data_IF_684254080875
#
_entry.id   IF_684254080875
#
_cell.length_a   1.000
_cell.length_b   1.000
_cell.length_c   1.000
_cell.angle_alpha   90.00
_cell.angle_beta   90.00
_cell.angle_gamma   90.00
#
_symmetry.space_group_name_H-M   'P 1'
#
loop_
_entity.id
_entity.type
_entity.pdbx_description
1 polymer ?
#
# COMPACT_ATOMS: atom_id res chain seq x y z
N UNK A 1 1.83 10.47 24.91
CA UNK A 1 0.91 9.57 23.79
C UNK A 1 0.65 9.62 22.47
N UNK A 2 0.45 8.40 21.27
CA UNK A 2 0.33 8.26 20.11
C UNK A 2 -1.00 8.56 19.80
N UNK A 3 -0.66 10.41 19.35
CA UNK A 3 -2.15 11.15 19.21
C UNK A 3 -2.55 10.81 17.39
N UNK A 4 -4.11 10.58 16.88
CA UNK A 4 -4.46 10.23 15.54
C UNK A 4 -4.19 11.80 14.77
N UNK A 5 -3.97 11.89 14.03
CA UNK A 5 -3.97 13.51 13.20
C UNK A 5 -5.15 13.06 12.19
N UNK A 6 -5.34 12.30 11.51
CA UNK A 6 -6.17 11.83 10.41
C UNK A 6 -6.33 10.87 10.01
N UNK A 7 -7.88 10.33 9.44
CA UNK A 7 -7.77 8.76 8.78
C UNK A 7 -8.13 9.51 7.22
N UNK A 8 -6.78 8.76 6.33
CA UNK A 8 -7.12 8.65 4.70
C UNK A 8 -8.02 7.26 4.08
N UNK A 9 -8.58 7.45 3.09
CA UNK A 9 -9.02 8.05 2.30
C UNK A 9 -9.87 9.23 3.43
N UNK A 10 -10.44 10.39 3.12
CA UNK A 10 -11.12 11.31 3.80
C UNK A 10 -12.89 11.08 3.90
N UNK A 11 -13.13 10.08 2.97
CA UNK A 11 -14.37 9.64 2.54
C UNK A 11 -14.92 8.66 2.43
N UNK A 12 -14.06 7.21 2.89
CA UNK A 12 -14.60 5.84 3.22
C UNK A 12 -14.36 5.49 4.38
N UNK A 13 -14.99 3.97 3.78
CA UNK A 13 -14.53 2.82 5.19
C UNK A 13 -13.59 2.22 4.53
N UNK A 14 -12.87 1.76 5.07
CA UNK A 14 -11.29 0.87 5.35
C UNK A 14 -10.10 2.34 5.13
N UNK A 15 -10.31 3.12 6.01
CA UNK A 15 -8.84 4.05 6.05
C UNK A 15 -8.19 3.42 7.06
N UNK A 16 -7.36 4.64 7.05
CA UNK A 16 -5.66 3.93 6.82
C UNK A 16 -5.58 5.33 8.10
N UNK A 17 -5.30 5.31 9.53
CA UNK A 17 -4.80 6.44 10.78
C UNK A 17 -3.73 6.76 10.42
N UNK A 18 -3.78 7.80 10.71
CA UNK A 18 -1.95 8.58 10.42
C UNK A 18 -1.87 9.45 11.82
N UNK A 19 -0.99 9.17 12.66
CA UNK A 19 -0.44 9.19 13.83
C UNK A 19 0.36 10.04 13.77
N UNK A 20 0.70 11.05 15.29
CA UNK A 20 1.90 11.89 15.55
C UNK A 20 3.61 10.98 15.16
N UNK A 21 3.39 9.70 15.64
CA UNK A 21 4.22 8.82 15.99
C UNK A 21 4.66 8.40 14.50
N UNK A 22 4.17 8.20 13.40
CA UNK A 22 3.80 7.72 12.05
C UNK A 22 4.47 9.18 11.60
N UNK A 23 4.11 10.50 12.01
CA UNK A 23 4.88 11.89 11.04
C UNK A 23 6.15 11.88 11.83
N UNK A 24 6.59 11.20 12.75
CA UNK A 24 7.68 11.65 13.43
C UNK A 24 9.16 10.95 12.97
N UNK A 25 8.63 9.54 11.98
CA UNK A 25 9.64 8.78 10.87
C UNK A 25 9.78 9.19 9.61
N UNK A 26 8.91 10.71 9.83
CA UNK A 26 9.52 11.49 8.40
C UNK A 26 10.63 12.38 8.90
N UNK A 27 11.20 12.79 9.89
CA UNK A 27 12.07 13.37 10.10
C UNK A 27 13.42 12.82 9.64
N UNK A 28 14.91 13.76 9.72
CA UNK A 28 15.89 13.33 8.88
C UNK A 28 16.49 12.54 9.80
N UNK A 29 17.46 11.23 9.24
CA UNK A 29 17.64 10.33 9.25
C UNK A 29 17.06 9.05 9.57
N UNK A 30 15.49 9.04 9.85
CA UNK A 30 14.40 8.05 10.26
C UNK A 30 13.85 7.14 9.10
N UNK A 31 13.88 6.36 9.27
CA UNK A 31 13.43 5.00 8.47
C UNK A 31 11.81 5.20 8.07
N UNK A 32 11.42 5.52 7.08
CA UNK A 32 9.73 5.42 6.77
C UNK A 32 9.11 4.18 7.19
N UNK A 33 7.72 4.06 8.24
CA UNK A 33 7.25 2.89 8.63
C UNK A 33 6.36 2.63 7.28
N UNK A 34 5.38 1.41 7.41
CA UNK A 34 4.70 0.75 6.46
C UNK A 34 3.19 1.28 6.41
N UNK A 35 2.87 2.12 7.47
CA UNK A 35 1.88 3.54 7.32
C UNK A 35 1.87 4.61 6.36
N UNK A 36 2.89 5.31 6.59
CA UNK A 36 3.58 6.13 5.95
C UNK A 36 3.72 5.86 4.27
N UNK A 37 4.64 4.39 3.71
CA UNK A 37 4.17 3.77 2.58
C UNK A 37 3.41 3.68 1.63
N UNK A 38 2.54 3.06 2.68
CA UNK A 38 0.75 2.55 2.76
C UNK A 38 0.06 4.03 2.41
N UNK A 39 0.04 4.69 3.35
CA UNK A 39 -0.60 6.12 2.90
C UNK A 39 -0.27 6.90 1.85
N UNK A 40 0.76 7.08 0.94
CA UNK A 40 1.69 7.89 0.03
C UNK A 40 1.26 7.00 -0.98
N UNK A 41 1.11 5.67 -1.45
CA UNK A 41 0.12 4.62 -2.19
C UNK A 41 -0.84 4.94 -1.97
N UNK A 42 -1.44 4.86 -1.55
CA UNK A 42 -3.10 5.52 -1.66
C UNK A 42 -3.18 6.23 -2.03
N UNK A 43 -2.61 7.82 -1.89
CA UNK A 43 -2.60 9.15 -2.06
C UNK A 43 -2.17 9.27 -3.31
N UNK A 44 -1.22 8.63 -3.96
CA UNK A 44 -0.43 9.21 -5.58
C UNK A 44 -1.77 8.55 -6.17
N UNK A 45 -2.53 6.84 -5.89
CA UNK A 45 -3.48 6.38 -6.66
C UNK A 45 -4.77 7.15 -7.22
N UNK A 46 -5.26 7.98 -5.76
CA UNK A 46 -6.48 8.85 -5.49
C UNK A 46 -5.98 10.31 -6.88
N UNK A 47 -5.10 10.83 -6.29
CA UNK A 47 -4.24 11.72 -7.56
C UNK A 47 -3.85 11.16 -8.98
N UNK A 48 -3.35 10.16 -9.24
CA UNK A 48 -3.42 9.70 -10.42
C UNK A 48 -5.09 9.47 -11.00
N UNK A 49 -6.11 9.32 -10.32
CA UNK A 49 -7.80 8.69 -10.71
C UNK A 49 -7.74 10.46 -11.16
N UNK A 50 -7.77 11.38 -10.11
CA UNK A 50 -8.40 12.86 -10.34
C UNK A 50 -7.70 13.17 -11.70
N UNK A 51 -6.06 12.99 -11.87
CA UNK A 51 -5.43 13.66 -12.82
C UNK A 51 -5.98 13.26 -13.87
N UNK A 52 -6.03 12.04 -14.07
CA UNK A 52 -5.88 10.97 -15.53
C UNK A 52 -6.70 9.89 -14.92
N UNK A 53 -7.80 9.94 -15.16
CA UNK A 53 -8.86 8.21 -15.02
C UNK A 53 -8.40 7.26 -15.70
N UNK A 54 -8.14 6.97 -16.78
CA UNK A 54 -7.68 6.27 -18.09
C UNK A 54 -5.98 5.74 -17.34
N UNK A 55 -5.59 6.53 -16.93
CA UNK A 55 -3.85 6.15 -16.66
C UNK A 55 -4.35 5.53 -15.72
N UNK A 56 -5.07 6.05 -14.43
CA UNK A 56 -5.23 5.17 -13.17
C UNK A 56 -5.58 3.74 -13.42
N UNK A 57 -6.38 3.94 -14.29
CA UNK A 57 -7.03 2.36 -14.96
C UNK A 57 -5.92 0.98 -14.91
N UNK A 58 -5.22 1.95 -15.59
CA UNK A 58 -3.73 0.76 -16.35
C UNK A 58 -2.45 0.27 -15.33
N UNK A 59 -2.66 1.21 -14.01
CA UNK A 59 -1.71 1.46 -12.57
C UNK A 59 -3.14 0.72 -11.25
N UNK A 60 -1.42 -0.44 -10.53
CA UNK A 60 -1.99 -1.24 -10.07
C UNK A 60 -1.06 -1.10 -8.65
N UNK A 61 -1.50 -0.40 -7.61
CA UNK A 61 -0.85 0.07 -6.40
C UNK A 61 -0.84 -1.34 -5.40
N UNK A 62 -0.24 -2.27 -5.10
CA UNK A 62 -0.38 -3.04 -3.93
C UNK A 62 0.11 -2.16 -2.48
N UNK A 63 -0.33 -2.59 -1.27
CA UNK A 63 0.25 -2.04 -0.14
C UNK A 63 1.64 -2.86 0.22
N UNK A 64 2.00 -2.66 1.28
CA UNK A 64 3.51 -2.75 1.76
C UNK A 64 3.97 -4.11 2.06
N UNK A 65 2.67 -4.82 2.59
CA UNK A 65 2.53 -5.90 3.62
C UNK A 65 2.34 -6.97 2.12
N UNK A 66 2.79 -6.88 0.76
CA UNK A 66 2.17 -8.02 -0.42
C UNK A 66 3.49 -8.73 -0.42
N UNK A 67 4.50 -8.11 -0.17
CA UNK A 67 5.84 -8.61 -1.01
C UNK A 67 6.17 -9.42 0.05
N UNK A 68 6.16 -9.08 1.61
CA UNK A 68 6.06 -10.08 2.59
C UNK A 68 5.46 -10.90 2.85
N UNK A 69 4.36 -10.94 2.88
CA UNK A 69 3.78 -12.36 2.29
C UNK A 69 3.35 -13.06 1.79
N UNK A 70 4.03 -12.72 0.22
CA UNK A 70 4.54 -13.72 -0.70
C UNK A 70 5.65 -14.34 -0.58
N UNK A 71 6.82 -13.63 -0.14
CA UNK A 71 8.05 -14.12 0.43
C UNK A 71 8.36 -15.01 1.48
N UNK A 72 7.30 -14.87 2.31
CA UNK A 72 7.20 -15.73 3.67
C UNK A 72 7.57 -17.12 3.43
N UNK A 73 8.27 -17.67 4.33
CA UNK A 73 9.69 -19.23 4.19
C UNK A 73 8.66 -20.04 5.11
N UNK A 74 8.00 -19.78 5.97
CA UNK A 74 7.47 -20.58 6.91
C UNK A 74 5.76 -21.02 7.06
N UNK A 75 5.42 -21.49 6.01
CA UNK A 75 3.81 -21.79 5.07
C UNK A 75 4.30 -23.33 4.49
N UNK A 76 3.38 -24.25 4.60
CA UNK A 76 3.28 -25.34 4.15
C UNK A 76 2.58 -25.30 2.85
N UNK A 77 2.11 -23.95 2.77
CA UNK A 77 1.60 -23.71 1.46
C UNK A 77 2.40 -22.46 0.03
N UNK A 78 2.05 -23.01 -1.05
CA UNK A 78 2.99 -22.44 -1.66
C UNK A 78 2.85 -20.89 -1.73
N UNK A 79 4.07 -20.35 -2.66
CA UNK A 79 3.83 -18.64 -2.28
C UNK A 79 2.11 -18.35 -2.92
N UNK A 80 2.03 -18.49 -3.52
CA UNK A 80 0.89 -17.73 -4.85
C UNK A 80 -0.58 -17.89 -3.52
N UNK A 81 -0.92 -19.15 -3.13
CA UNK A 81 -2.06 -18.97 -2.56
C UNK A 81 -2.15 -18.24 -1.28
N UNK A 82 -0.85 -17.91 -0.83
CA UNK A 82 -0.90 -16.85 0.68
C UNK A 82 -1.13 -15.42 -0.11
N UNK A 83 -1.31 -15.00 -1.08
CA UNK A 83 -1.60 -13.63 -2.12
C UNK A 83 -2.73 -13.71 -2.78
N UNK A 84 -3.16 -15.26 -2.89
CA UNK A 84 -4.37 -15.05 -4.27
C UNK A 84 -5.25 -14.30 -3.86
N UNK A 85 -5.83 -14.06 -2.80
CA UNK A 85 -7.24 -13.47 -2.38
C UNK A 85 -7.16 -11.99 -2.62
N UNK A 86 -5.54 -11.37 -3.23
CA UNK A 86 -5.12 -10.44 -3.48
C UNK A 86 -5.38 -9.26 -4.37
N UNK A 87 -5.58 -10.13 -5.34
CA UNK A 87 -5.96 -10.06 -6.45
C UNK A 87 -7.16 -10.32 -7.29
N UNK A 88 -8.52 -11.21 -6.20
CA UNK A 88 -9.36 -11.51 -6.50
C UNK A 88 -10.58 -10.53 -7.03
N UNK A 89 -10.07 -9.20 -7.21
CA UNK A 89 -10.86 -8.40 -7.40
C UNK A 89 -9.91 -7.65 -8.56
N UNK A 90 -9.24 -7.89 -8.90
CA UNK A 90 -8.59 -6.98 -9.80
C UNK A 90 -7.60 -8.04 -11.55
N UNK A 91 -7.29 -7.77 -12.35
CA UNK A 91 -7.38 -8.36 -13.62
C UNK A 91 -5.62 -7.56 -13.28
N UNK A 92 -4.23 -8.28 -13.30
CA UNK A 92 -3.40 -7.81 -13.01
C UNK A 92 -2.66 -7.88 -14.82
N UNK A 93 -3.05 -8.49 -15.26
CA UNK A 93 -2.98 -8.67 -16.58
C UNK A 93 -3.52 -7.83 -17.85
N UNK A 94 -4.21 -6.71 -17.11
CA UNK A 94 -4.87 -5.39 -18.04
C UNK A 94 -4.26 -4.09 -17.58
N UNK A 95 -2.96 -4.14 -16.67
CA UNK A 95 -2.31 -3.69 -16.02
C UNK A 95 -1.62 -3.33 -16.82
N UNK A 96 -1.05 -1.88 -17.23
CA UNK A 96 0.48 -1.79 -17.58
C UNK A 96 1.41 -1.50 -16.94
N UNK A 97 1.22 -0.98 -15.28
CA UNK A 97 1.76 -0.74 -14.37
C UNK A 97 1.79 -1.30 -13.32
N UNK A 98 2.49 -2.26 -12.27
CA UNK A 98 2.06 -2.68 -10.85
C UNK A 98 3.22 -2.14 -10.11
N UNK A 99 3.16 -1.77 -8.97
CA UNK A 99 3.70 -0.85 -8.51
C UNK A 99 3.66 -1.78 -6.90
N UNK A 100 4.94 -2.05 -6.34
CA UNK A 100 5.28 -3.43 -5.42
C UNK A 100 6.07 -2.89 -4.34
N UNK A 101 5.47 -2.54 -2.94
CA UNK A 101 6.81 -2.04 -2.18
C UNK A 101 7.68 -3.04 -1.76
N UNK A 102 8.92 -2.90 -1.94
CA UNK A 102 9.47 -3.70 -0.98
C UNK A 102 10.72 -3.16 -0.13
N UNK A 103 10.60 -3.46 1.54
CA UNK A 103 11.33 -3.88 2.31
C UNK A 103 12.28 -4.77 2.67
N UNK A 104 13.38 -4.84 2.30
CA UNK A 104 14.11 -5.91 2.78
C UNK A 104 15.70 -5.32 3.96
N UNK A 105 16.15 -6.19 4.43
CA UNK A 105 17.26 -5.82 5.01
C UNK A 105 18.88 -5.96 4.78
#
# INVERSE_FOLDING_TARGET
PSSRLFVYPFDRVNALSITNDDVSRLSEGEFLNDTLVEFYMRYMQNELTRKNPMLANKVHFFNPFFYHRLTQKDSSSNAYERVKKWTSKIDLFEKNYIFVPINEK
#
